data_IF_561410734462
#
_entry.id   IF_561410734462
#
_cell.length_a   1.000
_cell.length_b   1.000
_cell.length_c   1.000
_cell.angle_alpha   90.00
_cell.angle_beta   90.00
_cell.angle_gamma   90.00
#
_symmetry.space_group_name_H-M   'P 1'
#
loop_
_entity.id
_entity.type
_entity.pdbx_description
1 polymer ?
#
# COMPACT_ATOMS: atom_id res chain seq x y z
N UNK A 1 18.57 19.50 -6.14
CA UNK A 1 18.59 19.00 -7.47
C UNK A 1 17.92 18.17 -7.61
N UNK A 2 16.91 17.67 -8.34
CA UNK A 2 15.65 16.33 -8.57
C UNK A 2 16.14 15.23 -9.41
N UNK A 3 17.99 15.21 -9.62
CA UNK A 3 18.36 14.15 -11.08
C UNK A 3 17.62 13.19 -10.79
N UNK A 4 17.83 12.37 -10.15
CA UNK A 4 17.18 10.98 -9.52
C UNK A 4 15.53 10.57 -9.92
N UNK A 5 15.10 12.19 -9.34
CA UNK A 5 13.77 11.84 -9.76
C UNK A 5 13.45 11.82 -11.30
N UNK A 6 14.07 12.74 -11.97
CA UNK A 6 14.20 12.69 -13.38
C UNK A 6 14.55 11.37 -14.10
N UNK A 7 15.70 10.95 -13.39
CA UNK A 7 16.11 9.35 -13.86
C UNK A 7 15.04 8.54 -14.13
N UNK A 8 14.55 8.46 -12.80
CA UNK A 8 13.54 7.39 -12.72
C UNK A 8 12.49 7.29 -13.37
N UNK A 9 11.89 8.66 -13.62
CA UNK A 9 11.03 9.47 -14.69
C UNK A 9 11.03 8.68 -15.99
N UNK A 10 12.64 8.67 -16.30
CA UNK A 10 12.64 8.63 -17.84
C UNK A 10 13.27 7.25 -18.76
N UNK A 11 13.09 6.47 -17.05
CA UNK A 11 14.01 5.23 -17.46
C UNK A 11 13.04 4.14 -16.93
N UNK A 12 12.03 4.02 -15.85
CA UNK A 12 11.02 3.56 -15.01
C UNK A 12 9.33 3.85 -15.78
N UNK A 13 9.47 4.97 -16.20
CA UNK A 13 7.92 5.52 -16.31
C UNK A 13 8.06 5.92 -17.81
N UNK A 14 8.98 5.84 -18.47
CA UNK A 14 8.46 6.10 -19.86
C UNK A 14 9.03 5.07 -20.87
N UNK A 15 8.33 4.42 -21.81
CA UNK A 15 6.93 4.71 -22.19
C UNK A 15 5.98 4.42 -20.76
N UNK A 16 5.15 5.13 -20.68
CA UNK A 16 3.93 5.57 -19.37
C UNK A 16 3.59 3.76 -19.67
N UNK A 17 3.83 2.88 -18.47
CA UNK A 17 3.38 1.41 -17.89
C UNK A 17 2.16 1.44 -18.06
N UNK A 18 1.56 0.60 -19.07
CA UNK A 18 -0.03 0.09 -18.87
C UNK A 18 0.00 -0.96 -18.60
N UNK A 19 -1.03 -1.44 -17.78
CA UNK A 19 -2.21 -2.96 -17.12
C UNK A 19 -3.33 -2.43 -16.62
N UNK A 20 -3.83 -3.92 -17.09
CA UNK A 20 -5.10 -4.13 -16.58
C UNK A 20 -5.49 -3.91 -15.50
N UNK A 21 -4.56 -4.23 -14.37
CA UNK A 21 -5.23 -3.96 -12.82
C UNK A 21 -3.94 -3.08 -12.17
N UNK A 22 -4.43 -2.34 -11.03
CA UNK A 22 -3.09 -1.98 -10.04
C UNK A 22 -2.12 -3.34 -9.52
N UNK A 23 -2.33 -4.24 -9.55
CA UNK A 23 -1.81 -5.33 -9.43
C UNK A 23 -0.85 -5.74 -10.28
N UNK A 24 -1.23 -5.71 -11.31
CA UNK A 24 -0.64 -5.78 -12.91
C UNK A 24 0.76 -4.71 -13.34
N UNK A 25 -0.36 -3.27 -12.88
CA UNK A 25 0.74 -2.32 -12.61
C UNK A 25 2.29 -2.32 -11.57
N UNK A 26 1.80 -2.86 -10.58
CA UNK A 26 3.30 -3.28 -9.75
C UNK A 26 3.46 -4.14 -9.88
N UNK A 27 3.44 -5.25 -10.47
CA UNK A 27 4.26 -6.30 -11.04
C UNK A 27 5.52 -5.94 -11.91
N UNK A 28 4.69 -5.29 -12.72
CA UNK A 28 5.79 -4.29 -13.80
C UNK A 28 6.45 -2.90 -13.09
N UNK A 29 6.70 -2.72 -12.35
CA UNK A 29 6.80 -1.58 -11.71
C UNK A 29 8.09 -2.03 -11.14
N UNK A 30 7.63 -3.18 -10.20
CA UNK A 30 8.70 -3.97 -9.07
C UNK A 30 9.81 -4.86 -10.29
N UNK A 31 9.60 -5.57 -11.70
CA UNK A 31 10.27 -5.97 -12.34
C UNK A 31 11.27 -4.97 -12.77
N UNK A 32 11.22 -3.62 -13.06
CA UNK A 32 11.54 -2.60 -13.74
C UNK A 32 12.84 -2.49 -12.70
N UNK A 33 12.18 -2.19 -11.27
CA UNK A 33 12.99 -2.06 -10.35
C UNK A 33 14.11 -2.36 -10.23
N UNK A 34 13.95 -3.96 -10.06
CA UNK A 34 14.80 -5.10 -9.70
C UNK A 34 16.11 -5.14 -10.75
N UNK A 35 15.69 -4.78 -12.17
CA UNK A 35 16.16 -4.68 -13.15
C UNK A 35 17.66 -3.54 -13.05
N UNK A 36 16.67 -2.52 -12.49
CA UNK A 36 17.67 -1.30 -12.13
C UNK A 36 18.73 -1.56 -11.11
N UNK A 37 18.11 -2.42 -9.69
CA UNK A 37 18.93 -2.69 -8.61
C UNK A 37 20.28 -3.13 -9.20
N UNK A 38 20.47 -4.35 -10.10
CA UNK A 38 21.17 -5.16 -10.96
C UNK A 38 22.55 -4.05 -11.97
N UNK A 39 21.38 -2.68 -12.09
CA UNK A 39 22.48 -1.21 -12.45
C UNK A 39 23.70 -1.44 -11.56
N UNK A 40 25.11 -1.07 -12.37
CA UNK A 40 26.14 -0.32 -11.51
C UNK A 40 25.36 1.11 -11.71
N UNK A 41 25.98 1.77 -10.10
CA UNK A 41 26.00 3.05 -10.01
C UNK A 41 26.75 3.59 -10.25
N UNK A 42 26.70 4.70 -10.96
CA UNK A 42 27.70 5.34 -12.24
C UNK A 42 28.92 6.03 -11.38
N UNK A 43 28.79 6.46 -10.13
CA UNK A 43 29.66 7.52 -8.77
C UNK A 43 30.34 6.00 -7.92
N UNK A 44 29.46 5.12 -7.69
CA UNK A 44 30.06 4.38 -6.81
C UNK A 44 30.69 3.12 -6.89
N UNK A 45 30.10 2.60 -8.45
CA UNK A 45 31.08 1.54 -9.04
C UNK A 45 30.36 -0.01 -8.68
N UNK A 46 29.56 -0.17 -7.56
CA UNK A 46 28.91 -1.29 -7.18
C UNK A 46 26.85 -1.15 -7.71
N UNK A 47 26.66 -2.13 -8.03
CA UNK A 47 25.49 -2.75 -8.09
C UNK A 47 24.68 -2.03 -7.18
N UNK A 48 23.39 -0.91 -7.76
CA UNK A 48 22.97 -0.19 -7.06
C UNK A 48 21.87 -1.12 -5.38
N UNK A 49 21.79 -2.61 -5.67
CA UNK A 49 21.08 -3.38 -4.60
C UNK A 49 22.49 -3.42 -3.58
N UNK A 50 23.25 -3.39 -4.04
CA UNK A 50 24.84 -3.98 -3.01
C UNK A 50 24.50 -2.49 -2.01
N UNK A 51 24.39 -1.07 -2.80
CA UNK A 51 24.48 -0.13 -2.02
C UNK A 51 23.15 -0.13 -0.84
N UNK A 52 21.94 -0.57 -1.37
CA UNK A 52 20.70 -0.62 -0.44
C UNK A 52 21.01 -1.47 0.42
N UNK A 53 21.54 -2.74 0.17
CA UNK A 53 22.03 -3.71 1.06
C UNK A 53 23.13 -3.17 2.74
N UNK A 54 23.61 -2.15 1.98
CA UNK A 54 24.55 -1.35 2.67
C UNK A 54 23.99 -0.76 3.53
N UNK A 55 22.92 0.21 2.98
CA UNK A 55 21.97 1.32 3.76
C UNK A 55 20.94 0.46 4.84
N UNK A 56 20.54 -0.83 4.01
CA UNK A 56 19.70 -1.52 5.52
C UNK A 56 21.03 -2.27 6.37
N UNK A 57 22.27 -2.32 6.36
CA UNK A 57 22.76 -2.99 7.50
C UNK A 57 23.20 -1.68 8.38
N UNK A 58 23.23 -0.81 7.87
CA UNK A 58 23.53 0.50 9.03
C UNK A 58 22.11 1.73 9.24
N UNK A 59 20.84 0.73 8.83
CA UNK A 59 19.36 1.11 9.59
C UNK A 59 19.55 0.39 11.11
N UNK A 60 18.39 1.25 11.63
CA UNK A 60 18.41 0.53 13.19
C UNK A 60 17.36 -0.30 12.41
N UNK A 61 17.00 -1.23 13.46
CA UNK A 61 15.84 -3.04 13.60
C UNK A 61 14.70 -2.02 13.45
N UNK A 62 14.16 -2.38 12.42
CA UNK A 62 12.69 -2.40 12.34
C UNK A 62 12.05 -2.44 13.55
N UNK A 63 10.83 -1.54 13.79
CA UNK A 63 9.89 -2.00 14.90
C UNK A 63 9.56 -3.20 15.07
N UNK A 64 9.45 -3.62 16.49
CA UNK A 64 8.66 -5.45 15.86
C UNK A 64 7.27 -5.25 15.94
N UNK A 65 6.65 -4.40 15.45
CA UNK A 65 4.90 -4.62 15.08
C UNK A 65 5.26 -3.68 13.71
N UNK A 66 4.65 -4.59 12.56
CA UNK A 66 4.72 -4.46 11.24
C UNK A 66 3.66 -2.83 11.19
N UNK A 67 3.59 -1.92 10.37
CA UNK A 67 3.26 -0.85 9.97
C UNK A 67 1.89 -1.61 9.16
N UNK A 68 0.33 -1.37 9.70
CA UNK A 68 -0.86 -1.60 9.29
C UNK A 68 -1.23 -0.15 8.60
N UNK A 69 -1.72 -0.37 7.35
CA UNK A 69 -1.87 1.18 6.47
C UNK A 69 -3.34 1.32 6.69
N UNK A 70 -4.21 0.91 7.80
CA UNK A 70 -5.21 0.97 8.39
C UNK A 70 -6.08 1.95 8.76
N UNK A 71 -7.12 3.06 7.89
CA UNK A 71 -8.27 3.96 8.74
C UNK A 71 -9.07 3.54 9.38
N UNK A 72 -9.15 3.66 10.96
CA UNK A 72 -10.62 2.75 11.37
C UNK A 72 -11.49 4.16 11.55
N UNK A 73 -12.85 3.89 11.29
CA UNK A 73 -14.05 4.52 11.47
C UNK A 73 -15.16 4.05 12.46
N UNK A 74 -15.34 4.34 13.06
CA UNK A 74 -17.16 4.31 13.70
C UNK A 74 -18.36 4.91 12.53
N UNK A 75 -19.29 3.76 12.48
CA UNK A 75 -19.98 3.64 11.49
C UNK A 75 -21.28 2.81 12.83
N UNK A 76 -22.55 3.88 12.58
CA UNK A 76 -23.70 3.13 12.31
C UNK A 76 -24.34 2.68 11.45
N UNK A 77 -24.68 1.23 11.62
CA UNK A 77 -25.30 1.02 10.80
C UNK A 77 -26.61 0.81 10.69
N UNK A 78 -27.81 1.21 9.24
CA UNK A 78 -28.64 1.60 9.14
C UNK A 78 -29.93 0.30 9.53
N UNK A 79 -31.38 0.11 9.17
CA UNK A 79 -32.12 -0.48 9.78
C UNK A 79 -32.18 -2.00 9.09
N UNK A 80 -31.45 -1.89 7.93
CA UNK A 80 -31.31 -3.45 7.27
C UNK A 80 -29.72 -3.87 7.37
N UNK A 81 -29.05 -3.02 8.38
CA UNK A 81 -27.60 -2.96 9.13
C UNK A 81 -26.87 -3.04 7.63
N UNK A 82 -26.78 -2.06 6.70
CA UNK A 82 -26.06 -1.45 5.93
C UNK A 82 -24.95 -0.74 6.49
N UNK A 83 -23.48 -0.36 6.36
CA UNK A 83 -23.08 1.01 6.60
C UNK A 83 -22.70 1.99 5.40
N UNK A 84 -22.97 2.68 5.25
CA UNK A 84 -22.79 3.93 4.22
C UNK A 84 -21.01 4.75 4.71
N UNK A 85 -20.37 4.11 3.97
CA UNK A 85 -18.77 4.30 3.38
C UNK A 85 -18.65 5.84 2.71
N UNK A 86 -17.89 6.77 2.81
CA UNK A 86 -18.21 7.38 2.01
C UNK A 86 -19.27 7.76 0.70
N UNK A 87 -18.89 7.33 -0.44
CA UNK A 87 -20.49 7.26 -1.38
C UNK A 87 -21.34 5.91 -1.59
N UNK A 88 -20.62 4.85 -0.63
CA UNK A 88 -20.38 3.66 -1.08
C UNK A 88 -21.32 2.90 0.35
N UNK A 89 -22.30 1.45 -0.03
CA UNK A 89 -22.58 0.73 0.97
C UNK A 89 -22.71 -0.47 1.01
N UNK A 90 -22.14 -0.95 2.06
CA UNK A 90 -21.65 -2.21 2.67
C UNK A 90 -22.56 -2.86 3.85
N UNK A 91 -22.63 -3.94 3.31
CA UNK A 91 -23.64 -4.94 4.19
C UNK A 91 -22.87 -5.07 5.44
N UNK A 92 -22.94 -4.75 6.60
CA UNK A 92 -22.62 -5.36 7.53
C UNK A 92 -22.98 -6.90 8.23
N UNK A 93 -24.18 -6.74 7.59
CA UNK A 93 -25.48 -7.95 7.79
C UNK A 93 -26.93 -7.49 8.83
N UNK A 94 -28.01 -8.05 8.55
CA UNK A 94 -28.91 -7.30 9.58
C UNK A 94 -28.76 -7.52 11.46
N UNK A 95 -27.92 -8.87 11.70
CA UNK A 95 -27.70 -9.27 13.23
C UNK A 95 -26.77 -7.85 13.51
N UNK A 96 -26.58 -6.75 12.85
CA UNK A 96 -25.69 -5.09 13.40
C UNK A 96 -26.53 -4.15 12.79
N UNK A 97 -27.97 -4.38 12.71
CA UNK A 97 -28.70 -2.99 12.47
C UNK A 97 -28.87 -2.42 13.53
N UNK A 98 -29.12 -1.08 13.26
CA UNK A 98 -28.63 0.26 14.14
C UNK A 98 -27.46 0.14 15.27
N UNK A 99 -26.37 -0.85 15.11
CA UNK A 99 -25.50 -1.08 16.20
C UNK A 99 -24.51 -0.15 15.41
N UNK A 100 -23.47 0.94 16.29
CA UNK A 100 -22.54 1.41 15.69
C UNK A 100 -21.36 0.22 15.55
N UNK A 101 -20.41 0.16 14.62
CA UNK A 101 -19.31 -0.69 14.13
C UNK A 101 -17.94 -0.19 14.07
N UNK A 102 -16.79 -0.64 14.25
CA UNK A 102 -15.58 -0.18 13.62
C UNK A 102 -15.42 -0.55 12.25
N UNK A 103 -15.12 0.00 11.21
CA UNK A 103 -14.68 0.01 10.08
C UNK A 103 -13.02 0.00 9.50
N UNK A 104 -12.72 -0.82 9.45
CA UNK A 104 -11.08 -1.23 8.93
C UNK A 104 -11.27 -0.39 7.23
N UNK A 105 -10.63 0.95 6.97
CA UNK A 105 -10.58 1.17 5.83
C UNK A 105 -9.19 0.96 5.16
N UNK A 106 -8.79 0.05 3.96
CA UNK A 106 -7.96 -0.38 3.26
C UNK A 106 -8.04 0.45 2.04
N UNK A 107 -6.58 0.21 0.96
CA UNK A 107 -6.62 0.64 0.16
C UNK A 107 -7.72 0.11 -0.69
N UNK A 108 -8.13 -1.67 -0.90
CA UNK A 108 -8.79 -2.04 -1.64
C UNK A 108 -9.88 -2.32 -1.26
N UNK A 109 -9.92 -2.52 0.53
CA UNK A 109 -10.39 -3.77 0.75
C UNK A 109 -11.60 -2.73 1.99
N UNK A 110 -12.62 -3.04 2.70
CA UNK A 110 -13.58 -2.22 3.77
C UNK A 110 -13.86 -3.84 4.56
N UNK A 111 -13.55 -3.76 5.63
CA UNK A 111 -13.20 -4.32 7.05
C UNK A 111 -14.50 -3.66 7.96
N UNK A 112 -15.53 -4.75 8.16
CA UNK A 112 -16.26 -4.44 8.93
C UNK A 112 -16.10 -5.08 10.41
N UNK A 113 -15.70 -4.72 11.66
CA UNK A 113 -15.19 -4.86 13.07
C UNK A 113 -16.44 -5.21 13.67
N UNK A 114 -16.80 -5.91 14.93
CA UNK A 114 -17.85 -5.88 15.81
C UNK A 114 -17.10 -5.28 16.78
N UNK A 115 -17.90 -4.93 18.06
CA UNK A 115 -17.20 -4.64 19.43
C UNK A 115 -16.40 -5.38 20.05
N UNK A 116 -16.29 -6.55 19.47
CA UNK A 116 -15.47 -7.78 19.92
C UNK A 116 -14.20 -8.20 19.51
N UNK A 117 -13.08 -7.47 19.05
CA UNK A 117 -11.32 -7.69 18.99
C UNK A 117 -10.72 -6.89 20.18
N UNK A 118 -10.57 -7.39 21.51
CA UNK A 118 -9.48 -7.04 22.21
C UNK A 118 -8.83 -8.70 22.84
#
# INVERSE_FOLDING_TARGET
>A
MENAVGFLRRNLMVPEPEAATLQGLNDVLMARCMALAEAVHYRKGLPVSELVAQGVAASLALPGVGFDPVRYESRTADKKGHVLIDANTYAAGLSFHRRTLTVGLRHDVVEILDERMV
#
